data_IF_331920640841
#
_entry.id   IF_331920640841
#
_cell.length_a   1.000
_cell.length_b   1.000
_cell.length_c   1.000
_cell.angle_alpha   90.00
_cell.angle_beta   90.00
_cell.angle_gamma   90.00
#
_symmetry.space_group_name_H-M   'P 1'
#
loop_
_entity.id
_entity.type
_entity.pdbx_description
1 polymer ?
#
# COMPACT_ATOMS: atom_id res chain seq x y z
N UNK A 1 -14.89 24.35 -35.55
CA UNK A 1 -14.24 24.13 -33.62
C UNK A 1 -15.29 23.03 -33.31
N UNK A 2 -16.18 23.20 -33.34
CA UNK A 2 -17.48 21.87 -32.94
C UNK A 2 -17.27 20.03 -33.46
N UNK A 3 -16.66 20.02 -35.03
CA UNK A 3 -16.21 18.97 -35.83
C UNK A 3 -15.34 17.94 -34.81
N UNK A 4 -14.13 18.73 -34.52
CA UNK A 4 -12.82 17.86 -34.45
C UNK A 4 -13.24 17.45 -33.10
N UNK A 5 -13.91 18.12 -32.29
CA UNK A 5 -14.47 17.88 -30.65
C UNK A 5 -15.37 16.37 -30.60
N UNK A 6 -16.25 16.22 -31.72
CA UNK A 6 -16.72 15.17 -32.20
C UNK A 6 -15.95 14.22 -32.62
N UNK A 7 -15.14 14.49 -33.37
CA UNK A 7 -14.33 13.39 -33.67
C UNK A 7 -13.93 12.74 -32.70
N UNK A 8 -13.00 13.53 -31.61
CA UNK A 8 -12.29 12.99 -30.52
C UNK A 8 -13.56 12.29 -29.62
N UNK A 9 -14.62 12.84 -29.49
CA UNK A 9 -15.63 12.28 -28.84
C UNK A 9 -16.08 11.20 -29.27
N UNK A 10 -15.44 10.41 -30.41
CA UNK A 10 -16.23 9.06 -31.29
C UNK A 10 -15.04 8.31 -30.74
N UNK A 11 -13.88 8.88 -30.38
CA UNK A 11 -12.51 8.07 -30.48
C UNK A 11 -12.31 6.61 -29.56
N UNK A 12 -12.68 6.65 -28.55
CA UNK A 12 -13.20 5.13 -27.53
C UNK A 12 -13.98 4.49 -28.83
N UNK A 13 -14.93 5.13 -29.10
CA UNK A 13 -16.00 4.36 -29.59
C UNK A 13 -15.71 3.71 -31.15
N UNK A 14 -15.00 4.63 -31.67
CA UNK A 14 -14.27 3.66 -33.31
C UNK A 14 -13.21 3.10 -33.11
N UNK A 15 -12.31 3.26 -32.08
CA UNK A 15 -10.96 2.63 -31.44
C UNK A 15 -11.68 1.33 -31.16
N UNK A 16 -12.72 1.33 -30.57
CA UNK A 16 -13.13 -0.45 -30.33
C UNK A 16 -13.90 -1.02 -31.21
N UNK A 17 -14.75 0.13 -31.96
CA UNK A 17 -16.25 -0.67 -33.23
C UNK A 17 -15.72 -0.56 -34.34
N UNK A 18 -14.53 0.34 -34.84
CA UNK A 18 -14.02 0.09 -36.49
C UNK A 18 -12.44 0.03 -36.85
N UNK A 19 -12.14 -1.25 -35.86
CA UNK A 19 -10.68 -1.00 -35.99
C UNK A 19 -10.46 -2.47 -36.00
N UNK A 20 -9.27 -2.71 -37.47
CA UNK A 20 -8.82 -3.62 -37.78
C UNK A 20 -7.51 -4.61 -35.77
N UNK A 21 -7.41 -5.71 -35.94
CA UNK A 21 -7.31 -6.84 -35.10
C UNK A 21 -5.27 -5.70 -34.78
N UNK A 22 -5.15 -5.17 -33.22
CA UNK A 22 -4.07 -4.12 -33.50
C UNK A 22 -4.47 -3.35 -32.20
N UNK A 23 -5.66 -2.84 -32.26
CA UNK A 23 -5.79 -1.34 -31.41
C UNK A 23 -5.52 -1.09 -29.79
N UNK A 24 -5.83 -2.10 -29.38
CA UNK A 24 -5.90 -2.45 -27.31
C UNK A 24 -4.80 -2.05 -27.06
N UNK A 25 -3.51 -2.70 -28.15
CA UNK A 25 -2.19 -1.73 -28.14
C UNK A 25 -2.25 -1.11 -27.88
N UNK A 26 -2.55 0.28 -28.82
CA UNK A 26 -2.15 1.89 -28.98
C UNK A 26 -3.59 2.49 -27.13
N UNK A 27 -4.29 2.13 -27.02
CA UNK A 27 -4.65 2.66 -26.16
C UNK A 27 -4.14 1.65 -24.68
N UNK A 28 -3.31 0.56 -24.80
CA UNK A 28 -2.71 0.30 -23.34
C UNK A 28 -1.71 1.09 -23.81
N UNK A 29 -0.85 1.44 -24.57
CA UNK A 29 0.64 2.14 -25.19
C UNK A 29 0.44 3.43 -24.25
N UNK A 30 -0.81 4.05 -24.79
CA UNK A 30 -1.04 5.28 -23.94
C UNK A 30 -1.04 5.58 -22.63
N UNK A 31 -1.76 4.56 -21.81
CA UNK A 31 -2.48 4.32 -20.73
C UNK A 31 -1.22 4.01 -19.92
N UNK A 32 -0.22 3.44 -20.50
CA UNK A 32 0.88 2.61 -20.29
C UNK A 32 2.21 3.89 -19.55
N UNK A 33 2.28 4.52 -21.09
CA UNK A 33 3.19 5.78 -21.40
C UNK A 33 2.73 6.79 -19.96
N UNK A 34 1.46 7.04 -19.83
CA UNK A 34 0.82 7.87 -18.45
C UNK A 34 1.10 7.75 -17.44
N UNK A 35 0.66 6.16 -16.86
CA UNK A 35 1.43 5.40 -15.97
C UNK A 35 2.81 5.66 -15.54
N UNK A 36 3.30 5.68 -16.17
CA UNK A 36 5.32 5.45 -16.15
C UNK A 36 5.31 7.14 -15.92
N UNK A 37 4.37 7.95 -16.07
CA UNK A 37 5.07 9.52 -15.97
C UNK A 37 3.98 9.39 -14.33
N UNK A 38 3.53 9.25 -14.02
CA UNK A 38 2.76 9.04 -12.82
C UNK A 38 3.74 8.62 -12.16
N UNK A 39 4.55 7.34 -12.11
CA UNK A 39 5.10 6.60 -10.93
C UNK A 39 6.40 7.42 -10.76
N UNK A 40 7.23 7.79 -11.93
CA UNK A 40 7.83 8.81 -12.18
C UNK A 40 7.59 10.35 -11.12
N UNK A 41 6.34 10.89 -11.00
CA UNK A 41 6.38 11.51 -10.27
C UNK A 41 5.55 11.47 -8.87
N UNK A 42 5.04 10.37 -8.47
CA UNK A 42 4.77 10.59 -7.53
C UNK A 42 5.26 9.41 -6.08
N UNK A 43 5.87 8.95 -7.08
CA UNK A 43 6.74 7.77 -6.46
C UNK A 43 8.62 7.76 -5.98
N UNK A 44 9.02 8.13 -7.72
CA UNK A 44 10.18 7.97 -7.08
C UNK A 44 10.74 9.06 -7.19
N UNK A 45 9.89 10.44 -7.28
CA UNK A 45 10.56 12.05 -6.51
C UNK A 45 10.00 11.90 -5.31
N UNK A 46 9.19 11.28 -4.60
CA UNK A 46 8.65 10.95 -3.49
C UNK A 46 10.05 10.04 -2.03
N UNK A 47 10.22 8.88 -3.21
CA UNK A 47 11.43 8.03 -2.94
C UNK A 47 12.92 9.06 -2.30
N UNK A 48 13.32 10.00 -3.76
CA UNK A 48 14.92 10.64 -3.59
C UNK A 48 14.39 11.81 -2.80
N UNK A 49 13.05 12.31 -2.00
CA UNK A 49 12.81 13.20 -1.12
C UNK A 49 13.10 12.67 0.11
N UNK A 50 12.54 11.46 0.40
CA UNK A 50 12.92 10.81 1.93
C UNK A 50 14.36 9.97 2.07
N UNK A 51 15.01 10.26 0.71
CA UNK A 51 16.42 9.87 0.83
C UNK A 51 17.30 10.90 1.07
N UNK A 52 16.61 11.99 0.77
CA UNK A 52 17.52 13.65 1.44
C UNK A 52 17.68 13.14 3.10
N UNK A 53 16.44 12.58 3.86
CA UNK A 53 16.45 13.13 5.02
C UNK A 53 17.51 11.65 5.77
N UNK A 54 18.34 11.25 4.79
CA UNK A 54 19.37 10.08 5.06
C UNK A 54 20.45 10.71 4.26
N UNK A 55 21.11 11.72 5.01
CA UNK A 55 22.54 12.12 4.07
C UNK A 55 23.64 10.96 3.94
N UNK A 56 24.01 10.51 4.94
CA UNK A 56 24.74 8.90 4.61
C UNK A 56 24.21 7.86 3.59
N UNK A 57 23.03 8.30 2.97
CA UNK A 57 22.97 6.86 2.00
C UNK A 57 23.63 7.04 0.54
N UNK A 58 24.69 6.09 0.97
CA UNK A 58 24.89 5.73 -0.82
C UNK A 58 24.27 5.25 -1.44
N UNK A 59 23.31 5.92 -2.35
CA UNK A 59 22.76 5.56 -2.94
C UNK A 59 23.00 4.59 -4.37
N UNK A 60 24.25 4.74 -4.58
CA UNK A 60 25.07 3.87 -5.72
C UNK A 60 26.01 3.03 -5.10
N UNK A 61 25.98 2.60 -3.79
CA UNK A 61 26.78 1.47 -3.21
C UNK A 61 25.83 0.10 -3.39
N UNK A 62 26.71 -1.02 -3.34
CA UNK A 62 26.27 -2.34 -3.37
C UNK A 62 24.82 -2.52 -2.69
N UNK A 63 25.45 -1.88 -1.17
CA UNK A 63 24.65 -2.26 0.39
C UNK A 63 23.96 -0.95 0.32
N UNK A 64 23.67 0.00 -0.85
CA UNK A 64 22.98 1.24 -0.54
C UNK A 64 21.02 1.11 -0.05
N UNK A 65 21.07 2.33 -0.72
CA UNK A 65 19.21 2.16 -0.61
C UNK A 65 19.12 1.90 -1.65
N UNK A 66 18.18 0.71 -1.61
CA UNK A 66 17.88 0.11 -3.62
C UNK A 66 16.44 0.44 -3.18
N UNK A 67 15.36 1.52 -4.83
CA UNK A 67 14.41 1.94 -4.72
C UNK A 67 14.14 1.46 -6.22
N UNK A 68 13.28 0.67 -6.28
CA UNK A 68 12.37 -0.19 -7.66
C UNK A 68 11.55 0.40 -7.78
N UNK A 69 10.92 1.04 -9.04
CA UNK A 69 9.86 1.39 -9.57
C UNK A 69 9.22 0.70 -11.08
N UNK A 70 8.03 -0.46 -10.75
CA UNK A 70 7.95 -0.77 -12.03
C UNK A 70 6.14 -0.39 -12.04
N UNK A 71 6.08 -0.16 -13.44
CA UNK A 71 4.16 -0.10 -13.81
C UNK A 71 4.25 -0.92 -14.85
N UNK A 72 2.56 -1.42 -14.83
CA UNK A 72 2.70 -1.90 -16.69
C UNK A 72 1.62 -1.73 -16.72
N UNK A 73 0.67 -1.52 -18.28
CA UNK A 73 -1.09 -1.93 -18.66
C UNK A 73 -1.26 -3.21 -18.96
N UNK A 74 -2.31 -3.68 -19.28
CA UNK A 74 -2.51 -4.70 -19.98
C UNK A 74 -4.40 -4.21 -20.13
N UNK A 75 -4.39 -5.49 -21.14
CA UNK A 75 -5.89 -4.92 -21.35
C UNK A 75 -6.04 -6.21 -22.07
N UNK A 76 -7.84 -6.94 -21.77
CA UNK A 76 -8.52 -7.99 -21.69
C UNK A 76 -9.61 -7.12 -22.87
N UNK A 77 -9.95 -8.36 -23.06
CA UNK A 77 -11.50 -8.29 -24.18
C UNK A 77 -12.26 -9.35 -23.74
N UNK A 78 -14.04 -9.30 -23.26
CA UNK A 78 -14.61 -10.13 -23.81
C UNK A 78 -15.87 -10.06 -23.55
N UNK A 79 -16.61 -10.94 -25.19
CA UNK A 79 -17.47 -10.18 -25.98
C UNK A 79 -17.47 -8.69 -26.37
N UNK A 80 -18.71 -7.68 -25.19
CA UNK A 80 -18.41 -6.46 -25.55
C UNK A 80 -17.97 -5.63 -24.14
N UNK A 81 -17.13 -6.47 -23.35
CA UNK A 81 -16.78 -6.02 -21.89
C UNK A 81 -15.36 -5.47 -22.31
N UNK A 82 -14.72 -4.42 -21.74
CA UNK A 82 -13.16 -3.91 -21.99
C UNK A 82 -12.88 -4.12 -20.63
N UNK A 83 -11.46 -4.85 -20.13
CA UNK A 83 -11.02 -4.82 -18.77
C UNK A 83 -9.61 -4.32 -19.20
N UNK A 84 -9.30 -3.39 -18.69
CA UNK A 84 -7.77 -2.54 -18.55
C UNK A 84 -7.27 -2.62 -17.01
N UNK A 85 -5.91 -3.53 -17.38
CA UNK A 85 -5.44 -3.83 -15.92
C UNK A 85 -3.95 -2.81 -15.92
N UNK A 86 -3.79 -2.15 -14.63
CA UNK A 86 -3.08 -1.18 -13.99
C UNK A 86 -2.13 -2.19 -12.82
N UNK A 87 -1.10 -2.00 -12.85
CA UNK A 87 -0.03 -2.65 -11.58
C UNK A 87 1.21 -1.45 -12.25
N UNK A 88 1.34 -1.14 -10.33
CA UNK A 88 2.08 -0.83 -9.90
C UNK A 88 2.84 -1.69 -9.11
N UNK A 89 4.18 -1.14 -8.70
CA UNK A 89 4.95 -2.08 -8.30
C UNK A 89 6.31 -1.71 -7.44
N UNK A 90 6.45 -1.02 -6.38
CA UNK A 90 7.07 -0.16 -5.53
C UNK A 90 8.33 -0.91 -4.73
N UNK A 91 9.44 -1.14 -4.74
CA UNK A 91 10.16 -2.07 -3.82
C UNK A 91 10.94 -1.40 -3.19
N UNK A 92 11.38 -1.16 -1.89
CA UNK A 92 12.23 -0.26 -1.34
C UNK A 92 13.36 -0.82 -0.29
N UNK A 93 14.15 -1.21 -0.22
CA UNK A 93 15.14 -1.97 0.49
C UNK A 93 16.19 -0.62 1.06
N UNK A 94 16.71 -1.02 2.25
CA UNK A 94 17.99 -0.79 2.53
C UNK A 94 18.60 -1.34 4.04
N UNK A 95 19.57 -2.52 3.15
CA UNK A 95 19.93 -3.42 4.66
C UNK A 95 20.62 -3.06 5.24
N UNK A 96 21.68 -1.76 4.64
CA UNK A 96 22.22 -1.31 6.00
C UNK A 96 21.83 -1.12 7.16
N UNK A 97 20.47 -0.44 7.21
CA UNK A 97 19.57 0.31 7.41
C UNK A 97 18.62 -0.65 8.40
N UNK A 98 18.16 -1.82 8.09
CA UNK A 98 18.01 -3.36 8.20
C UNK A 98 16.38 -2.82 7.76
N UNK A 99 15.91 -2.59 7.31
CA UNK A 99 14.52 -2.22 6.68
C UNK A 99 14.16 -2.85 5.26
N UNK A 100 13.33 -3.07 4.73
CA UNK A 100 12.82 -3.61 3.64
C UNK A 100 11.15 -3.38 3.85
N UNK A 101 11.21 -2.68 2.32
CA UNK A 101 9.67 -2.73 1.98
C UNK A 101 9.28 -2.72 0.67
N UNK A 102 7.81 -3.30 0.63
CA UNK A 102 7.06 -3.01 -1.12
C UNK A 102 5.50 -2.78 -0.78
N UNK A 103 5.17 -1.92 -1.81
CA UNK A 103 3.79 -1.72 -2.36
C UNK A 103 3.52 -2.01 -3.55
N UNK A 104 2.36 -2.81 -3.74
CA UNK A 104 1.61 -2.93 -4.88
C UNK A 104 -0.04 -2.51 -4.64
N UNK A 105 0.05 -2.60 -6.03
CA UNK A 105 -1.11 -1.98 -6.15
C UNK A 105 -1.74 -2.36 -7.58
N UNK A 106 -2.81 -3.07 -7.69
CA UNK A 106 -3.44 -3.61 -9.03
C UNK A 106 -4.47 -3.29 -9.24
N UNK A 107 -5.45 -2.58 -10.05
CA UNK A 107 -6.19 -1.74 -10.34
C UNK A 107 -7.09 -2.25 -11.78
N UNK A 108 -8.08 -2.57 -11.74
CA UNK A 108 -8.85 -3.34 -12.90
C UNK A 108 -10.35 -2.48 -13.55
N UNK A 109 -9.89 -1.51 -14.65
CA UNK A 109 -10.99 -0.72 -15.14
C UNK A 109 -11.70 -1.83 -16.12
N UNK A 110 -13.04 -2.27 -15.56
CA UNK A 110 -14.42 -2.50 -16.54
C UNK A 110 -15.26 -1.80 -17.13
N UNK A 111 -15.37 -1.55 -18.73
CA UNK A 111 -15.93 -0.56 -19.01
C UNK A 111 -16.61 -1.07 -20.25
N UNK A 112 -17.95 -0.78 -20.93
CA UNK A 112 -18.87 -1.42 -21.99
C UNK A 112 -18.36 0.34 -23.00
N UNK A 113 -18.63 -0.20 -24.36
CA UNK A 113 -17.78 1.00 -24.95
C UNK A 113 -19.40 1.90 -25.17
N UNK A 114 -20.57 1.49 -24.75
CA UNK A 114 -21.82 2.30 -25.19
C UNK A 114 -21.94 3.16 -23.38
N UNK A 115 -20.97 2.90 -22.67
CA UNK A 115 -21.09 3.34 -21.40
C UNK A 115 -20.51 4.48 -20.98
N UNK A 116 -20.91 5.44 -20.17
CA UNK A 116 -19.55 6.71 -20.20
C UNK A 116 -19.54 6.57 -18.68
N UNK A 117 -19.12 5.31 -17.86
CA UNK A 117 -19.18 5.14 -16.79
C UNK A 117 -18.06 3.82 -16.60
N UNK A 118 -17.04 3.62 -15.89
CA UNK A 118 -15.77 2.45 -15.78
C UNK A 118 -15.86 2.47 -14.52
N UNK A 119 -16.39 0.50 -13.82
CA UNK A 119 -16.28 0.55 -12.72
C UNK A 119 -15.09 0.11 -12.62
N UNK A 120 -14.13 0.80 -11.91
CA UNK A 120 -12.61 0.45 -11.11
C UNK A 120 -12.87 0.09 -9.84
N UNK A 121 -12.30 -1.34 -10.36
CA UNK A 121 -11.81 -2.18 -8.55
C UNK A 121 -10.41 -1.93 -8.71
N UNK A 122 -9.78 -2.19 -7.21
CA UNK A 122 -8.38 -2.30 -7.17
C UNK A 122 -7.79 -2.73 -5.43
N UNK A 123 -6.84 -3.18 -5.38
CA UNK A 123 -5.94 -3.76 -4.29
C UNK A 123 -4.93 -3.51 -4.15
N UNK A 124 -4.79 -2.85 -3.01
CA UNK A 124 -3.20 -2.35 -2.13
C UNK A 124 -2.92 -3.35 -1.62
N UNK A 125 -1.51 -3.73 -1.63
CA UNK A 125 -0.91 -4.70 -1.02
C UNK A 125 0.22 -3.90 -0.38
N UNK A 126 0.77 -4.02 0.95
CA UNK A 126 2.17 -3.29 1.36
C UNK A 126 2.64 -4.08 2.44
N UNK A 127 3.94 -4.67 2.75
CA UNK A 127 4.44 -5.18 3.14
C UNK A 127 5.85 -3.95 3.92
N UNK A 128 6.11 -4.67 4.72
CA UNK A 128 7.08 -3.74 5.58
C UNK A 128 7.87 -4.89 6.68
N UNK A 129 8.86 -4.81 6.55
CA UNK A 129 10.50 -6.05 7.69
C UNK A 129 11.19 -4.89 7.82
N UNK A 130 11.11 -4.56 9.24
CA UNK A 130 12.28 -4.25 10.03
C UNK A 130 13.35 -5.69 10.93
N UNK A 131 14.36 -5.96 10.96
CA UNK A 131 15.39 -6.92 11.39
C UNK A 131 16.36 -6.34 11.75
N UNK A 132 16.87 -5.44 12.40
CA UNK A 132 18.08 -4.65 13.35
C UNK A 132 17.77 -5.88 14.57
N UNK A 133 17.16 -5.70 15.29
CA UNK A 133 17.19 -6.49 16.79
C UNK A 133 16.14 -7.03 16.84
N UNK A 134 14.87 -6.86 16.20
CA UNK A 134 14.02 -7.85 16.11
C UNK A 134 13.51 -7.71 14.77
N UNK A 135 12.56 -8.91 14.19
CA UNK A 135 12.30 -9.54 13.07
C UNK A 135 10.84 -8.75 13.23
N UNK A 136 10.24 -7.45 13.02
CA UNK A 136 8.64 -6.78 12.88
C UNK A 136 8.86 -6.55 11.32
N UNK A 137 7.47 -7.51 11.45
CA UNK A 137 6.65 -7.54 9.70
C UNK A 137 5.01 -7.14 9.96
N UNK A 138 4.63 -6.15 9.21
CA UNK A 138 3.74 -5.32 8.51
C UNK A 138 3.21 -5.67 7.06
N UNK A 139 2.20 -6.47 7.62
CA UNK A 139 1.53 -6.83 6.29
C UNK A 139 0.19 -6.06 5.92
N UNK A 140 -0.20 -5.96 4.85
CA UNK A 140 -2.05 -4.93 5.00
C UNK A 140 -2.03 -5.35 3.57
N UNK A 141 -3.80 -5.56 3.55
CA UNK A 141 -4.15 -5.44 1.62
C UNK A 141 -5.62 -4.57 2.03
N UNK A 142 -5.90 -3.80 1.17
CA UNK A 142 -7.12 -2.65 1.07
C UNK A 142 -7.93 -2.78 -0.45
N UNK A 143 -9.09 -3.48 -0.75
CA UNK A 143 -9.79 -3.45 -1.96
C UNK A 143 -10.43 -2.33 -2.05
N UNK A 144 -10.63 -1.69 -3.09
CA UNK A 144 -11.75 -0.48 -3.49
C UNK A 144 -12.76 -0.89 -4.58
N UNK A 145 -13.74 -0.21 -4.73
CA UNK A 145 -14.67 -0.42 -5.70
C UNK A 145 -15.24 0.67 -5.77
N UNK A 146 -15.21 1.39 -7.18
CA UNK A 146 -15.77 3.11 -7.54
C UNK A 146 -16.17 2.73 -8.98
N UNK A 147 -17.78 3.23 -9.15
CA UNK A 147 -18.18 3.75 -10.54
C UNK A 147 -17.25 5.40 -11.15
N UNK A 148 -16.41 5.20 -11.67
CA UNK A 148 -15.60 6.34 -12.31
C UNK A 148 -16.65 6.87 -13.80
N UNK A 149 -17.10 8.18 -13.76
CA UNK A 149 -17.21 8.76 -14.78
C UNK A 149 -15.93 9.09 -15.95
N UNK A 150 -16.34 8.43 -17.13
CA UNK A 150 -15.34 8.83 -18.20
C UNK A 150 -15.76 9.51 -19.58
N UNK A 151 -14.88 10.33 -19.58
CA UNK A 151 -15.36 11.10 -21.27
C UNK A 151 -14.77 9.97 -22.55
N UNK A 152 -14.91 10.05 -23.54
CA UNK A 152 -14.45 9.45 -24.44
C UNK A 152 -13.72 9.76 -25.46
N UNK A 153 -12.60 10.96 -24.76
CA UNK A 153 -11.13 10.81 -25.34
C UNK A 153 -10.26 10.41 -24.08
N UNK A 154 -9.03 9.42 -25.19
CA UNK A 154 -8.13 8.59 -24.46
C UNK A 154 -7.40 9.29 -23.18
N UNK A 155 -7.06 10.72 -23.49
CA UNK A 155 -6.36 11.25 -22.68
C UNK A 155 -6.93 11.61 -21.68
N UNK A 156 -8.56 12.02 -21.56
CA UNK A 156 -9.50 12.22 -20.24
C UNK A 156 -9.37 11.03 -19.40
N UNK A 157 -9.61 10.07 -20.29
CA UNK A 157 -10.37 8.32 -19.75
C UNK A 157 -9.08 8.06 -18.81
N UNK A 158 -7.46 8.15 -19.31
CA UNK A 158 -6.63 7.61 -18.45
C UNK A 158 -6.24 8.52 -17.38
N UNK A 159 -6.28 10.37 -17.72
CA UNK A 159 -6.07 11.06 -16.28
C UNK A 159 -7.26 11.25 -15.11
N UNK A 160 -8.68 10.79 -16.03
CA UNK A 160 -9.36 10.41 -14.99
C UNK A 160 -9.41 9.24 -13.95
N UNK A 161 -8.60 8.10 -14.69
CA UNK A 161 -8.09 6.93 -13.85
C UNK A 161 -7.21 6.80 -12.68
N UNK A 162 -6.27 7.54 -13.58
CA UNK A 162 -5.17 7.77 -12.17
C UNK A 162 -5.61 8.86 -11.56
N UNK A 163 -6.65 9.74 -11.41
CA UNK A 163 -7.25 10.78 -10.56
C UNK A 163 -7.50 9.62 -9.59
N UNK A 164 -8.81 8.94 -9.94
CA UNK A 164 -9.23 8.17 -8.78
C UNK A 164 -8.15 7.31 -8.37
N UNK A 165 -7.38 6.61 -8.84
CA UNK A 165 -6.34 5.51 -7.84
C UNK A 165 -5.63 6.75 -7.44
N UNK A 166 -4.98 7.94 -7.42
CA UNK A 166 -4.62 8.73 -6.58
C UNK A 166 -5.19 9.39 -5.24
N UNK A 167 -6.58 9.32 -5.61
CA UNK A 167 -7.64 9.51 -4.65
C UNK A 167 -7.06 8.43 -3.40
N UNK A 168 -7.26 6.86 -4.20
CA UNK A 168 -7.22 6.10 -2.99
C UNK A 168 -6.16 5.82 -2.42
N UNK A 169 -5.12 6.18 -3.06
CA UNK A 169 -3.90 5.92 -2.63
C UNK A 169 -3.06 6.82 -1.17
N UNK A 170 -3.57 7.71 -1.75
CA UNK A 170 -3.93 9.03 -0.80
C UNK A 170 -4.52 8.82 0.79
N UNK A 171 -5.80 8.64 0.62
CA UNK A 171 -6.31 8.00 1.55
C UNK A 171 -6.22 6.45 2.35
N UNK A 172 -5.51 5.54 1.74
CA UNK A 172 -4.49 4.73 2.23
C UNK A 172 -3.58 5.28 3.29
N UNK A 173 -2.57 6.20 2.69
CA UNK A 173 -1.46 6.28 3.55
C UNK A 173 -2.03 7.24 5.07
N UNK A 174 -2.93 8.17 4.65
CA UNK A 174 -3.77 8.86 5.74
C UNK A 174 -4.02 7.53 6.46
N UNK A 175 -4.60 6.85 6.67
CA UNK A 175 -5.73 5.52 7.26
C UNK A 175 -4.26 5.12 7.93
N UNK A 176 -3.32 4.77 6.73
CA UNK A 176 -1.91 4.27 7.78
C UNK A 176 -1.45 5.06 8.54
N UNK A 177 -1.22 6.37 8.47
CA UNK A 177 -0.81 7.13 9.18
C UNK A 177 -0.98 7.32 10.56
N UNK A 178 -2.88 7.42 10.81
CA UNK A 178 -3.36 7.52 11.69
C UNK A 178 -3.56 6.02 12.35
N UNK A 179 -3.27 4.98 11.73
CA UNK A 179 -3.41 4.02 12.39
C UNK A 179 -1.79 3.67 13.47
N UNK A 180 -0.27 4.04 12.78
CA UNK A 180 0.44 3.75 13.24
C UNK A 180 0.73 4.66 14.36
N UNK A 181 -0.16 5.90 14.38
CA UNK A 181 0.11 6.76 15.71
C UNK A 181 -1.27 6.59 16.71
N UNK A 182 -2.19 5.71 16.01
CA UNK A 182 -3.24 4.77 17.27
C UNK A 182 -2.94 3.76 18.30
N UNK A 183 -2.17 3.30 17.03
CA UNK A 183 -1.37 1.46 17.86
C UNK A 183 -1.27 1.77 19.10
N UNK A 184 0.38 2.59 19.04
CA UNK A 184 0.99 2.88 20.26
C UNK A 184 0.50 3.07 21.52
N UNK A 185 -0.56 3.85 21.04
CA UNK A 185 -1.95 4.33 22.50
C UNK A 185 -2.91 3.77 23.42
N UNK A 186 -3.25 2.91 22.16
CA UNK A 186 -4.06 2.12 22.80
C UNK A 186 -4.15 0.23 22.66
N UNK A 187 -3.36 -0.15 21.72
CA UNK A 187 -2.74 -1.90 21.59
C UNK A 187 -2.03 -2.14 22.58
N UNK A 188 -0.78 -1.39 22.45
CA UNK A 188 0.63 -1.78 23.04
C UNK A 188 0.33 -1.74 24.63
N UNK A 189 -0.02 -0.35 24.98
CA UNK A 189 -0.72 0.04 26.45
C UNK A 189 -1.55 -0.61 26.90
N UNK A 190 -2.89 -1.58 26.27
CA UNK A 190 -3.40 -2.40 26.69
C UNK A 190 -3.04 -3.71 27.06
N UNK A 191 -2.21 -4.18 26.56
CA UNK A 191 -1.50 -5.59 26.17
C UNK A 191 -0.38 -5.64 27.58
N UNK A 192 0.33 -4.53 27.51
CA UNK A 192 1.06 -4.54 28.28
C UNK A 192 1.33 -3.19 28.98
N UNK A 193 1.31 -3.12 30.05
CA UNK A 193 1.39 -1.83 30.57
C UNK A 193 2.95 -1.26 31.09
N UNK A 194 3.95 -0.01 30.68
CA UNK A 194 4.93 0.08 31.19
C UNK A 194 5.49 -0.10 32.53
N UNK A 195 4.06 0.46 33.69
CA UNK A 195 4.15 0.46 35.24
C UNK A 195 2.69 0.21 35.48
N UNK A 196 2.69 -1.21 36.44
CA UNK A 196 1.81 -1.13 37.26
C UNK A 196 0.61 -0.04 37.75
N UNK A 197 -0.71 -0.72 38.02
CA UNK A 197 -2.00 0.23 38.04
C UNK A 197 -1.42 1.27 38.67
N UNK A 198 -0.64 0.56 40.55
CA UNK A 198 -0.19 1.16 41.25
C UNK A 198 0.44 2.61 40.92
N UNK A 199 1.16 2.63 39.92
CA UNK A 199 2.18 3.83 39.71
C UNK A 199 3.45 3.44 40.20
N UNK A 200 3.47 2.53 40.72
CA UNK A 200 4.73 2.07 41.44
C UNK A 200 5.51 0.80 41.03
N UNK A 201 6.91 0.75 40.78
CA UNK A 201 7.18 -0.49 40.79
C UNK A 201 7.15 -1.91 41.48
N UNK A 202 7.12 -2.95 40.98
CA UNK A 202 6.77 -4.17 41.59
C UNK A 202 7.69 -4.37 42.67
N UNK A 203 7.29 -3.95 43.84
CA UNK A 203 7.89 -4.64 45.00
C UNK A 203 8.17 -6.27 45.23
N UNK A 204 9.18 -6.84 44.58
CA UNK A 204 9.69 -7.97 44.70
C UNK A 204 9.66 -8.62 46.46
N UNK A 205 10.18 -7.51 47.18
CA UNK A 205 10.55 -7.98 48.46
C UNK A 205 9.01 -7.76 49.52
N UNK A 206 8.25 -7.38 49.76
CA UNK A 206 6.97 -7.19 50.18
C UNK A 206 6.06 -8.94 49.63
N UNK A 207 6.20 -9.12 48.55
CA UNK A 207 5.58 -10.55 47.99
C UNK A 207 6.56 -11.57 47.92
N UNK A 208 8.02 -11.53 48.40
CA UNK A 208 8.73 -13.13 48.57
C UNK A 208 8.07 -13.37 49.96
N UNK A 209 7.53 -14.43 49.55
CA UNK A 209 7.32 -15.78 50.34
C UNK A 209 8.47 -16.79 50.12
N UNK A 210 8.93 -16.34 51.99
CA UNK A 210 9.87 -16.99 52.60
C UNK A 210 9.55 -18.55 52.51
N UNK A 211 9.26 -19.94 51.26
CA UNK A 211 8.86 -20.67 50.69
C UNK A 211 9.11 -21.44 51.90
N UNK A 212 11.07 -21.60 52.42
CA UNK A 212 11.89 -22.38 53.42
C UNK A 212 10.65 -22.35 54.46
N UNK A 213 10.84 -21.01 55.25
CA UNK A 213 10.08 -20.62 56.38
C UNK A 213 8.60 -21.14 56.29
N UNK A 214 7.82 -21.04 55.10
CA UNK A 214 6.48 -21.71 55.50
C UNK A 214 6.15 -23.03 55.15
N UNK A 215 7.05 -23.72 54.55
CA UNK A 215 7.58 -25.27 54.66
C UNK A 215 8.02 -26.06 56.08
N UNK A 216 8.46 -25.25 56.59
CA UNK A 216 9.18 -25.16 58.07
C UNK A 216 8.02 -25.68 58.47
N UNK A 217 7.18 -24.05 58.78
CA UNK A 217 5.95 -24.23 59.82
C UNK A 217 4.62 -25.83 59.55
N UNK A 218 4.72 -26.01 58.04
CA UNK A 218 4.01 -27.19 57.81
C UNK A 218 4.74 -28.61 58.04
N UNK A 219 5.52 -28.76 58.27
CA UNK A 219 6.26 -29.83 58.90
C UNK A 219 6.27 -29.81 60.06
N UNK A 220 6.84 -28.63 61.32
CA UNK A 220 6.09 -29.20 62.51
C UNK A 220 4.65 -28.93 62.48
N UNK A 221 4.03 -28.94 62.31
CA UNK A 221 2.44 -29.14 62.17
C UNK A 221 1.86 -30.35 62.02
N UNK A 222 2.69 -31.01 60.94
CA UNK A 222 2.73 -32.60 60.66
C UNK A 222 3.30 -33.30 62.01
N UNK A 223 4.24 -32.92 62.62
CA UNK A 223 4.70 -33.82 63.98
C UNK A 223 4.10 -33.36 65.22
N UNK A 224 2.81 -32.49 65.25
CA UNK A 224 1.91 -32.41 66.46
C UNK A 224 0.79 -33.22 66.31
N UNK A 225 0.68 -33.83 65.41
CA UNK A 225 -0.48 -35.04 65.35
C UNK A 225 0.02 -36.38 65.92
#
# INVERSE_FOLDING_TARGET
MNNMLNEKKNFIRHVLMNSPPGKLYDLVKECDKKLVDYVQEHYKKWSNLQTINYPEVHIKSPNGLRSEHCSSVYAYNEEDIFYLFFIICCDRSYLKNFHASTWRSSWTAQFFVDNDHVLLSGTIDISLTYFEDANINFKTSKCFEKKVRVNRDVDMFSSNILSAINEYENYILYDLNNFFTNINKNLIKSTRRIIPLSGQKFDWKGKYEDIPKQIRFKLLHIKKK
#
